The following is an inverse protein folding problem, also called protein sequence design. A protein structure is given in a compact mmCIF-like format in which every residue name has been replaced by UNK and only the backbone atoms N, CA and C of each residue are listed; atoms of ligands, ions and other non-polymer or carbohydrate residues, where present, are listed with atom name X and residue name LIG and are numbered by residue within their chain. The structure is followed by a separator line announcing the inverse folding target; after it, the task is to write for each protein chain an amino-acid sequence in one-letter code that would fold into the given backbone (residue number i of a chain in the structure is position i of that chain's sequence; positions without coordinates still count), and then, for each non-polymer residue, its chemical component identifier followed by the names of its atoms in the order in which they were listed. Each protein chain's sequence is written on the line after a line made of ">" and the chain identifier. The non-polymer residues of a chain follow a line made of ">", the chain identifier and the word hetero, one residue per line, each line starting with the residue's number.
data_IF_706919941461
#
_entry.id   IF_706919941461
#
_cell.length_a   1.000
_cell.length_b   1.000
_cell.length_c   1.000
_cell.angle_alpha   90.00
_cell.angle_beta   90.00
_cell.angle_gamma   90.00
#
_symmetry.space_group_name_H-M   'P 1'
#
loop_
_entity.id
_entity.type
_entity.pdbx_description
1 polymer ?
#
# COMPACT_ATOMS: atom_id res chain seq x y z
N UNK A 1 38.98 -17.30 42.17
CA UNK A 1 39.62 -17.40 41.08
C UNK A 1 38.93 -17.55 39.34
N UNK A 2 39.02 -16.26 38.29
CA UNK A 2 38.37 -16.19 37.38
C UNK A 2 37.66 -17.56 36.37
N UNK A 3 37.01 -17.91 35.88
CA UNK A 3 36.18 -18.77 34.79
C UNK A 3 36.08 -17.74 33.39
N UNK A 4 36.97 -18.31 32.51
CA UNK A 4 37.08 -16.94 31.46
C UNK A 4 35.93 -17.71 30.66
N UNK A 5 34.95 -17.13 30.35
CA UNK A 5 34.03 -17.03 29.31
C UNK A 5 34.39 -15.74 28.37
N UNK A 6 35.31 -16.58 27.08
CA UNK A 6 35.67 -15.98 25.99
C UNK A 6 34.14 -15.91 25.24
N UNK A 7 33.74 -14.54 25.17
CA UNK A 7 32.96 -14.19 23.91
C UNK A 7 33.35 -14.57 22.76
N UNK A 8 33.05 -15.30 21.18
CA UNK A 8 33.67 -15.23 20.36
C UNK A 8 33.46 -13.94 19.20
N UNK A 9 34.46 -12.82 19.50
CA UNK A 9 34.58 -11.69 18.76
C UNK A 9 34.44 -11.44 17.33
N UNK A 10 33.26 -11.85 17.19
CA UNK A 10 32.50 -12.30 15.77
C UNK A 10 32.76 -10.71 15.21
N UNK A 11 33.15 -10.19 13.75
CA UNK A 11 33.32 -8.58 13.06
C UNK A 11 31.67 -8.33 13.07
N UNK A 12 31.39 -9.41 12.79
CA UNK A 12 29.67 -8.99 12.22
C UNK A 12 28.90 -8.34 13.50
N UNK A 13 28.94 -9.02 14.28
CA UNK A 13 27.98 -8.69 15.19
C UNK A 13 28.01 -6.72 15.44
N UNK A 14 29.14 -6.11 15.22
CA UNK A 14 29.62 -4.34 15.14
C UNK A 14 28.62 -4.07 13.95
N UNK A 15 28.76 -4.33 13.01
CA UNK A 15 27.64 -4.05 11.72
C UNK A 15 26.10 -4.38 11.61
N UNK A 16 25.60 -5.26 12.63
CA UNK A 16 24.78 -5.17 13.04
C UNK A 16 24.41 -4.41 13.97
N UNK A 17 24.51 -4.25 14.96
CA UNK A 17 24.69 -3.29 16.03
C UNK A 17 24.85 -1.96 15.39
N UNK A 18 25.59 -1.63 14.70
CA UNK A 18 25.96 -0.22 13.81
C UNK A 18 24.39 0.40 13.32
N UNK A 19 23.60 0.00 12.41
CA UNK A 19 22.07 -0.24 12.16
C UNK A 19 21.63 -0.27 13.12
N UNK A 20 20.97 -0.93 14.30
CA UNK A 20 20.00 -1.30 15.66
C UNK A 20 20.58 -0.13 16.27
N UNK A 21 21.61 0.59 16.62
CA UNK A 21 21.91 2.06 17.16
C UNK A 21 21.48 3.23 16.63
N UNK A 22 21.81 3.28 15.07
CA UNK A 22 21.17 4.33 14.30
C UNK A 22 20.01 4.69 14.32
N UNK A 23 19.12 4.10 14.47
CA UNK A 23 17.68 4.35 14.01
C UNK A 23 16.82 4.18 15.73
N UNK A 24 17.71 3.57 16.49
CA UNK A 24 17.27 3.43 18.06
C UNK A 24 17.49 4.95 19.01
N UNK A 25 16.61 5.73 19.64
CA UNK A 25 16.99 7.00 20.38
C UNK A 25 17.21 8.08 19.94
N UNK A 26 16.33 9.11 19.32
CA UNK A 26 16.08 10.42 20.25
C UNK A 26 14.53 10.83 20.22
N UNK A 27 14.12 10.42 20.86
CA UNK A 27 13.08 10.31 21.68
C UNK A 27 12.43 10.41 23.03
N UNK A 28 13.21 11.97 24.00
CA UNK A 28 12.38 12.22 25.09
C UNK A 28 12.83 13.64 25.35
N UNK A 29 11.24 13.78 25.72
CA UNK A 29 10.82 15.33 26.18
C UNK A 29 11.16 16.07 27.30
N UNK A 30 11.54 17.36 26.25
CA UNK A 30 11.76 18.60 27.86
C UNK A 30 11.50 19.90 26.99
N UNK A 31 10.91 20.76 27.68
CA UNK A 31 11.24 21.84 27.54
C UNK A 31 10.67 23.07 26.41
N UNK A 32 9.23 23.80 25.94
CA UNK A 32 9.01 25.02 26.84
C UNK A 32 9.36 26.51 26.18
N UNK A 33 9.08 27.12 25.61
CA UNK A 33 8.99 28.80 25.78
C UNK A 33 9.28 29.19 24.28
N UNK A 34 8.41 30.00 23.82
CA UNK A 34 8.81 31.03 23.00
C UNK A 34 7.62 32.06 21.66
N UNK A 35 7.17 32.09 21.83
CA UNK A 35 6.45 32.83 21.15
C UNK A 35 7.13 33.92 20.47
N UNK A 36 7.02 34.01 18.87
CA UNK A 36 6.52 35.45 18.69
C UNK A 36 6.04 35.37 16.96
N UNK A 37 4.85 35.93 17.03
CA UNK A 37 3.58 36.72 16.36
C UNK A 37 4.44 37.45 14.72
N UNK A 38 3.50 37.44 13.39
CA UNK A 38 4.10 38.22 12.58
C UNK A 38 4.38 37.70 10.98
N UNK A 39 3.32 38.33 9.75
CA UNK A 39 2.86 38.98 10.00
C UNK A 39 1.65 38.62 8.65
N UNK A 40 0.52 39.30 8.31
CA UNK A 40 -0.28 39.78 7.59
C UNK A 40 -0.55 40.77 6.55
N UNK A 41 -1.05 39.95 5.14
CA UNK A 41 -1.25 41.18 3.74
C UNK A 41 0.26 40.76 3.14
N UNK A 42 -0.13 41.14 1.97
CA UNK A 42 -0.78 42.19 1.52
C UNK A 42 -1.25 41.46 -0.28
N UNK A 43 -2.34 41.90 -0.64
CA UNK A 43 -3.30 41.90 -1.79
C UNK A 43 -3.00 43.01 -2.98
N UNK A 44 -2.32 42.53 -4.15
CA UNK A 44 -2.94 43.99 -4.89
C UNK A 44 -4.16 43.37 -6.04
N UNK A 45 -5.13 44.61 -5.88
CA UNK A 45 -6.19 44.26 -6.89
C UNK A 45 -5.92 45.23 -8.39
N UNK A 46 -6.30 44.73 -8.99
CA UNK A 46 -7.17 45.47 -10.09
C UNK A 46 -5.87 46.25 -11.08
N UNK A 47 -6.21 46.35 -12.72
CA UNK A 47 -6.30 46.97 -13.51
C UNK A 47 -5.89 46.65 -14.95
N UNK A 48 -7.12 45.99 -15.74
CA UNK A 48 -6.31 46.49 -17.21
C UNK A 48 -7.96 46.61 -17.86
N UNK A 49 -8.73 47.39 -17.62
CA UNK A 49 -9.93 47.73 -18.70
C UNK A 49 -9.16 47.69 -20.30
N UNK A 50 -9.83 47.53 -21.22
CA UNK A 50 -9.62 47.87 -22.31
C UNK A 50 -11.20 47.54 -23.03
N UNK A 51 -11.57 48.97 -23.39
CA UNK A 51 -12.45 49.10 -25.12
C UNK A 51 -13.19 48.09 -25.37
N UNK A 52 -14.54 48.26 -25.39
CA UNK A 52 -15.73 47.68 -26.11
C UNK A 52 -15.59 48.67 -27.63
N UNK A 53 -15.72 47.95 -28.88
CA UNK A 53 -15.57 48.33 -30.03
C UNK A 53 -17.37 48.34 -30.43
N UNK A 54 -17.67 49.05 -31.34
CA UNK A 54 -19.27 49.31 -31.68
C UNK A 54 -19.25 49.12 -33.28
N UNK A 55 -19.43 47.94 -34.10
CA UNK A 55 -19.44 47.76 -35.27
C UNK A 55 -19.86 46.33 -35.11
N UNK A 56 -21.36 46.51 -35.33
CA UNK A 56 -22.19 45.00 -35.31
C UNK A 56 -22.57 45.34 -37.31
N UNK A 57 -22.56 44.07 -37.98
CA UNK A 57 -22.97 44.21 -39.14
C UNK A 57 -24.65 43.24 -38.69
N UNK A 58 -25.90 43.90 -39.25
CA UNK A 58 -26.88 43.49 -38.75
C UNK A 58 -27.12 42.01 -39.96
N UNK A 59 -27.53 40.96 -39.34
CA UNK A 59 -28.12 40.18 -40.38
C UNK A 59 -29.09 40.00 -40.63
N UNK A 60 -30.21 39.72 -41.49
CA UNK A 60 -31.06 39.72 -42.06
C UNK A 60 -32.08 38.52 -41.20
N UNK A 61 -33.27 38.91 -40.36
CA UNK A 61 -34.05 37.75 -40.05
C UNK A 61 -34.73 36.49 -40.94
N UNK A 62 -34.64 35.24 -40.77
CA UNK A 62 -35.48 34.56 -42.12
C UNK A 62 -36.99 34.51 -42.06
N UNK A 63 -37.28 34.45 -42.91
CA UNK A 63 -39.01 34.29 -43.59
C UNK A 63 -39.30 33.44 -42.61
N UNK A 64 -40.66 34.03 -42.15
CA UNK A 64 -42.10 32.85 -41.60
C UNK A 64 -42.79 31.55 -42.45
N UNK A 65 -42.34 31.55 -43.96
CA UNK A 65 -43.11 30.44 -44.44
C UNK A 65 -42.22 29.84 -45.38
N UNK A 66 -41.71 28.51 -44.27
CA UNK A 66 -41.37 27.31 -44.59
C UNK A 66 -41.85 26.42 -43.58
N UNK A 67 -43.09 26.24 -42.99
CA UNK A 67 -43.43 24.88 -41.76
C UNK A 67 -43.92 24.39 -43.41
N UNK A 68 -43.84 23.32 -43.42
CA UNK A 68 -44.16 22.13 -44.34
C UNK A 68 -43.52 20.45 -44.06
N UNK A 69 -43.54 19.53 -43.76
CA UNK A 69 -43.47 18.44 -43.74
C UNK A 69 -41.83 17.79 -43.45
N UNK A 70 -41.96 17.46 -42.19
CA UNK A 70 -40.99 16.66 -41.13
C UNK A 70 -40.97 15.24 -40.95
N UNK A 71 -40.08 14.46 -41.66
CA UNK A 71 -40.51 13.23 -41.07
C UNK A 71 -40.75 12.51 -39.93
N UNK A 72 -41.54 12.01 -39.21
CA UNK A 72 -42.04 11.36 -37.98
C UNK A 72 -40.13 11.17 -37.16
N UNK A 73 -40.31 11.90 -36.13
CA UNK A 73 -38.85 11.78 -35.20
C UNK A 73 -39.28 10.76 -34.22
N UNK A 74 -38.48 9.49 -34.87
CA UNK A 74 -37.84 8.38 -34.23
C UNK A 74 -37.67 8.99 -32.71
N UNK A 75 -38.55 8.66 -31.33
CA UNK A 75 -38.00 8.98 -30.22
C UNK A 75 -36.59 8.31 -29.96
N UNK A 76 -35.83 8.98 -29.50
CA UNK A 76 -34.44 8.39 -28.63
C UNK A 76 -34.88 7.27 -27.87
N UNK A 77 -34.60 6.10 -27.81
CA UNK A 77 -34.66 5.12 -26.97
C UNK A 77 -33.46 5.50 -26.04
N UNK A 78 -34.24 6.04 -24.72
CA UNK A 78 -33.06 6.19 -23.74
C UNK A 78 -32.41 5.11 -23.39
N UNK A 79 -31.33 4.78 -24.21
CA UNK A 79 -30.02 3.31 -23.85
C UNK A 79 -29.27 4.46 -22.81
N UNK A 80 -29.50 4.47 -21.36
CA UNK A 80 -28.69 4.87 -20.22
C UNK A 80 -27.16 4.27 -20.75
N UNK A 81 -26.96 4.70 -21.57
CA UNK A 81 -25.34 5.05 -22.11
C UNK A 81 -24.72 6.08 -21.44
N UNK A 82 -23.86 5.41 -20.28
CA UNK A 82 -22.85 5.86 -19.50
C UNK A 82 -21.71 6.43 -20.13
N UNK A 83 -21.74 7.77 -20.30
CA UNK A 83 -20.28 8.35 -21.00
C UNK A 83 -19.57 7.34 -20.97
N UNK A 84 -18.81 6.71 -22.19
CA UNK A 84 -17.45 5.70 -22.10
C UNK A 84 -16.45 6.09 -21.04
N UNK A 85 -16.43 7.05 -20.61
CA UNK A 85 -15.51 7.85 -19.80
C UNK A 85 -15.39 7.68 -18.75
N UNK A 86 -16.55 7.50 -17.41
CA UNK A 86 -16.97 7.16 -16.23
C UNK A 86 -16.50 5.55 -15.69
N UNK A 87 -16.98 4.92 -16.97
CA UNK A 87 -16.51 3.30 -16.55
C UNK A 87 -14.60 3.41 -16.39
N UNK A 88 -14.07 3.55 -17.57
CA UNK A 88 -12.90 3.73 -17.81
C UNK A 88 -11.92 4.29 -16.34
N UNK A 89 -12.65 5.19 -16.37
CA UNK A 89 -12.39 6.23 -14.77
C UNK A 89 -12.05 5.20 -13.71
N UNK A 90 -13.32 4.60 -12.99
CA UNK A 90 -13.29 3.32 -12.35
C UNK A 90 -12.15 2.22 -12.31
N UNK A 91 -12.60 1.89 -13.44
CA UNK A 91 -11.22 0.90 -13.83
C UNK A 91 -9.78 1.11 -13.53
N UNK A 92 -9.88 2.60 -13.67
CA UNK A 92 -8.14 3.11 -13.81
C UNK A 92 -7.78 3.27 -11.95
N UNK A 93 -8.81 3.64 -11.30
CA UNK A 93 -8.60 3.82 -9.67
C UNK A 93 -8.33 2.09 -9.48
N UNK A 94 -9.53 0.98 -9.73
CA UNK A 94 -9.24 -0.11 -8.75
C UNK A 94 -7.66 -0.61 -9.65
N UNK A 95 -7.32 -0.33 -11.10
CA UNK A 95 -6.21 -0.98 -11.36
C UNK A 95 -5.21 -0.27 -10.54
N UNK A 96 -5.19 0.90 -10.38
CA UNK A 96 -4.25 1.81 -9.42
C UNK A 96 -4.30 1.34 -8.05
N UNK A 97 -4.89 1.00 -7.23
CA UNK A 97 -5.09 0.09 -6.00
C UNK A 97 -4.44 -0.69 -6.33
N UNK A 98 -4.70 -1.52 -6.75
CA UNK A 98 -4.37 -3.41 -7.32
C UNK A 98 -2.49 -3.04 -7.62
N UNK A 99 -2.19 -2.05 -8.33
CA UNK A 99 -0.54 -1.87 -8.63
C UNK A 99 -0.20 -1.47 -7.80
N UNK A 100 -0.39 -0.54 -7.07
CA UNK A 100 -0.01 0.36 -5.90
C UNK A 100 0.24 -0.42 -4.83
N UNK A 101 -0.59 -1.24 -4.80
CA UNK A 101 -0.33 -1.97 -3.67
C UNK A 101 0.60 -3.05 -3.56
N UNK A 102 0.59 -3.38 -5.24
CA UNK A 102 1.56 -4.82 -5.72
C UNK A 102 3.23 -4.57 -5.14
N UNK A 103 3.40 -3.04 -6.13
CA UNK A 103 4.74 -2.77 -5.92
C UNK A 103 4.82 -1.94 -4.53
N UNK A 104 4.10 -1.44 -3.75
CA UNK A 104 4.14 -1.12 -2.49
C UNK A 104 4.70 -2.27 -1.31
N UNK A 105 3.96 -3.57 -1.37
CA UNK A 105 4.26 -4.38 -0.59
C UNK A 105 5.53 -4.87 -1.25
N UNK A 106 6.10 -4.88 -2.31
CA UNK A 106 7.68 -6.04 -2.67
C UNK A 106 8.57 -4.80 -2.55
N UNK A 107 8.39 -3.44 -2.51
CA UNK A 107 9.36 -2.45 -1.43
C UNK A 107 9.32 -2.67 -0.09
N UNK A 108 7.97 -2.04 0.43
CA UNK A 108 8.17 -2.96 2.06
C UNK A 108 9.49 -4.04 2.36
N UNK A 109 8.79 -5.34 1.70
CA UNK A 109 9.49 -6.61 1.64
C UNK A 109 10.75 -6.20 1.71
N UNK A 110 11.65 -5.65 0.48
CA UNK A 110 13.23 -5.18 0.16
C UNK A 110 13.31 -4.57 1.65
N UNK A 111 12.94 -3.13 1.83
CA UNK A 111 13.58 -2.28 2.94
C UNK A 111 13.54 -2.68 4.25
N UNK A 112 12.28 -3.87 4.72
CA UNK A 112 12.51 -4.77 6.32
C UNK A 112 14.12 -5.61 5.73
N UNK A 113 14.48 -6.06 4.72
CA UNK A 113 15.54 -6.58 4.77
C UNK A 113 17.18 -5.81 5.16
N UNK A 114 16.77 -4.66 4.69
CA UNK A 114 17.88 -3.40 4.31
C UNK A 114 17.83 -3.25 5.93
N UNK A 115 16.96 -2.70 6.32
CA UNK A 115 16.73 -1.74 7.69
C UNK A 115 17.02 -2.53 9.12
N UNK A 116 16.73 -3.91 9.04
CA UNK A 116 16.82 -4.80 10.20
C UNK A 116 15.96 -4.41 11.30
N UNK A 117 14.97 -3.74 11.11
CA UNK A 117 14.18 -2.93 12.11
C UNK A 117 13.64 -4.46 13.56
N UNK A 118 14.23 -3.65 14.50
CA UNK A 118 13.41 -4.35 15.82
C UNK A 118 11.86 -3.94 16.20
N UNK A 119 11.38 -5.19 17.42
CA UNK A 119 10.11 -5.00 17.10
C UNK A 119 9.93 -4.57 18.37
N UNK A 120 8.90 -3.71 19.43
CA UNK A 120 9.05 -3.54 20.82
C UNK A 120 8.39 -4.64 21.46
N UNK A 121 7.99 -5.92 21.40
CA UNK A 121 7.95 -6.89 22.50
C UNK A 121 8.94 -7.45 21.82
N UNK A 122 10.09 -7.78 21.09
CA UNK A 122 11.34 -8.58 21.08
C UNK A 122 12.06 -7.73 22.00
N UNK A 123 12.30 -6.49 21.64
CA UNK A 123 13.10 -5.45 22.17
C UNK A 123 12.79 -5.57 24.24
N UNK A 124 11.37 -5.65 24.19
CA UNK A 124 11.17 -5.61 25.84
C UNK A 124 11.91 -6.97 26.43
N UNK A 125 11.76 -8.28 25.64
CA UNK A 125 12.69 -9.24 26.46
C UNK A 125 14.30 -9.48 25.79
N UNK A 126 15.00 -8.73 25.08
CA UNK A 126 16.09 -8.95 24.69
C UNK A 126 16.83 -7.98 25.50
N UNK A 127 16.24 -7.06 25.32
CA UNK A 127 16.75 -5.57 26.47
C UNK A 127 17.08 -5.59 28.00
N UNK A 128 17.17 -6.78 28.14
CA UNK A 128 16.73 -6.79 29.95
C UNK A 128 15.87 -6.12 31.02
N UNK A 129 15.39 -5.43 30.56
CA UNK A 129 14.26 -4.34 30.70
C UNK A 129 12.90 -5.21 31.90
N UNK A 130 12.72 -6.03 31.04
CA UNK A 130 11.77 -6.58 31.91
C UNK A 130 11.95 -7.35 33.29
N UNK A 131 13.43 -7.65 33.27
CA UNK A 131 14.14 -8.28 34.90
C UNK A 131 14.04 -7.05 35.80
N UNK A 132 14.09 -5.84 35.29
CA UNK A 132 13.83 -4.86 36.27
C UNK A 132 12.61 -4.20 36.59
N UNK A 133 11.55 -4.04 35.94
CA UNK A 133 10.29 -3.94 35.97
C UNK A 133 9.37 -4.88 34.97
N UNK A 134 8.67 -5.97 35.87
CA UNK A 134 8.00 -6.47 34.86
C UNK A 134 6.77 -6.23 34.42
N UNK A 135 6.71 -5.43 33.42
CA UNK A 135 5.34 -4.90 32.44
C UNK A 135 4.78 -5.84 31.66
N UNK A 136 3.70 -6.25 32.37
CA UNK A 136 2.68 -7.53 31.70
C UNK A 136 2.49 -6.81 30.16
N UNK A 137 3.41 -7.70 28.84
CA UNK A 137 3.06 -7.21 27.72
C UNK A 137 2.14 -8.65 27.96
N UNK A 138 0.92 -8.15 27.18
CA UNK A 138 0.18 -8.94 26.61
C UNK A 138 -0.05 -9.15 24.51
N UNK A 139 0.27 -10.39 24.84
CA UNK A 139 0.62 -10.77 23.02
C UNK A 139 -1.18 -11.18 22.22
N UNK A 140 -1.14 -11.08 21.33
CA UNK A 140 -2.36 -11.15 20.46
C UNK A 140 -2.22 -11.86 19.42
N UNK A 141 -2.38 -12.70 18.91
CA UNK A 141 -2.40 -13.60 17.38
C UNK A 141 -1.99 -12.48 16.27
N UNK A 142 -2.47 -11.07 16.33
CA UNK A 142 -1.91 -10.26 15.16
C UNK A 142 -0.42 -9.54 16.10
N UNK A 143 0.11 -10.30 16.98
CA UNK A 143 1.62 -9.36 17.51
C UNK A 143 2.60 -10.25 16.65
N UNK A 144 2.37 -11.17 16.54
CA UNK A 144 3.76 -12.20 16.67
C UNK A 144 3.78 -12.15 15.32
N UNK A 145 4.08 -11.65 14.21
CA UNK A 145 4.67 -11.07 13.13
C UNK A 145 6.15 -11.64 12.81
N UNK A 146 6.43 -12.11 12.01
CA UNK A 146 8.12 -13.16 11.51
C UNK A 146 9.14 -12.02 10.75
N UNK A 147 8.60 -10.96 10.12
CA UNK A 147 9.21 -10.19 9.66
C UNK A 147 9.91 -9.34 9.98
N UNK A 148 10.60 -8.16 9.80
CA UNK A 148 11.78 -6.99 11.10
C UNK A 148 10.67 -5.75 10.51
N UNK A 149 10.81 -5.11 11.25
CA UNK A 149 9.51 -4.29 11.98
C UNK A 149 9.68 -2.89 11.19
N UNK A 150 10.59 -2.49 10.52
CA UNK A 150 11.05 -1.50 9.72
C UNK A 150 10.95 -1.39 7.94
N UNK A 151 10.02 -0.42 7.00
CA UNK A 151 8.93 0.08 7.89
C UNK A 151 7.32 -0.24 7.89
N UNK A 152 6.73 -0.04 8.95
CA UNK A 152 5.01 -0.92 9.09
C UNK A 152 4.36 -0.59 7.76
N UNK A 153 4.40 -2.08 7.45
CA UNK A 153 3.95 -2.67 6.47
C UNK A 153 2.82 -2.31 5.82
N UNK A 154 1.98 -2.43 7.14
CA UNK A 154 0.29 -2.01 7.11
C UNK A 154 0.39 -0.62 6.69
N UNK A 155 0.91 0.50 7.58
CA UNK A 155 0.82 2.05 7.38
C UNK A 155 1.25 2.10 5.45
N UNK A 156 2.31 1.46 5.51
CA UNK A 156 2.91 2.08 3.88
C UNK A 156 2.05 1.16 2.84
N UNK A 157 1.44 -0.13 2.86
CA UNK A 157 0.89 -0.50 1.42
C UNK A 157 -0.64 0.20 1.96
N UNK A 158 -1.42 0.43 2.63
CA UNK A 158 -2.74 0.79 2.85
C UNK A 158 -2.69 2.72 2.52
N UNK A 159 -1.15 2.93 3.37
CA UNK A 159 -1.01 4.51 2.66
C UNK A 159 -0.92 4.35 1.49
N UNK A 160 -0.32 3.93 0.49
CA UNK A 160 0.24 4.01 -0.85
C UNK A 160 -1.49 3.52 -1.74
N UNK A 161 -2.02 2.65 -1.55
CA UNK A 161 -3.39 1.86 -2.01
C UNK A 161 -4.55 2.47 -1.73
N UNK A 162 -4.32 3.33 -0.79
CA UNK A 162 -5.85 4.63 -0.46
C UNK A 162 -5.66 5.74 -1.27
N UNK A 163 -4.37 5.91 -1.49
CA UNK A 163 -4.03 7.10 -2.35
C UNK A 163 -5.13 7.55 -3.43
N UNK A 164 -4.91 6.98 -4.58
CA UNK A 164 -5.96 6.88 -5.74
C UNK A 164 -7.48 6.72 -5.80
N UNK A 165 -8.06 6.21 -4.21
CA UNK A 165 -9.19 6.35 -4.14
C UNK A 165 -9.32 7.95 -3.37
N UNK A 166 -8.88 8.31 -2.80
CA UNK A 166 -8.69 9.59 -1.90
C UNK A 166 -8.72 11.03 -2.57
N UNK A 167 -7.81 10.32 -3.72
CA UNK A 167 -7.25 11.57 -4.69
C UNK A 167 -9.27 12.09 -5.66
N UNK A 168 -8.96 10.41 -6.30
CA UNK A 168 -10.13 10.44 -6.97
C UNK A 168 -11.53 10.72 -6.75
N UNK A 169 -11.91 10.42 -5.37
CA UNK A 169 -13.07 11.39 -4.17
C UNK A 169 -13.05 12.56 -4.56
N UNK A 170 -11.65 13.23 -3.72
CA UNK A 170 -11.37 14.70 -3.68
C UNK A 170 -11.92 15.29 -5.65
N UNK A 171 -11.08 14.78 -5.77
CA UNK A 171 -11.39 15.49 -7.36
C UNK A 171 -12.58 15.38 -7.67
N UNK A 172 -13.51 14.31 -7.28
CA UNK A 172 -15.40 14.13 -7.25
C UNK A 172 -16.23 15.46 -6.74
N UNK A 173 -15.86 15.28 -5.38
CA UNK A 173 -16.56 16.13 -4.55
C UNK A 173 -16.05 17.95 -4.58
N UNK A 174 -15.01 18.32 -5.46
CA UNK A 174 -14.51 19.53 -5.75
C UNK A 174 -15.16 20.32 -6.84
N UNK A 175 -15.72 18.77 -7.24
CA UNK A 175 -16.42 19.39 -8.69
C UNK A 175 -18.17 19.56 -8.63
N UNK A 176 -18.40 19.12 -7.45
CA UNK A 176 -20.15 18.98 -7.39
C UNK A 176 -19.89 19.99 -5.99
N UNK A 177 -18.91 19.87 -4.66
CA UNK A 177 -19.70 21.11 -3.92
C UNK A 177 -18.65 22.52 -3.99
N UNK A 178 -19.79 23.83 -3.40
CA UNK A 178 -18.74 24.91 -3.34
C UNK A 178 -18.34 24.98 -1.63
N UNK A 179 -18.20 23.61 -0.59
CA UNK A 179 -18.06 24.11 0.66
C UNK A 179 -16.26 23.89 0.74
N UNK A 180 -16.02 24.08 1.05
CA UNK A 180 -14.67 23.49 1.65
C UNK A 180 -14.67 22.59 2.18
N UNK A 181 -15.49 22.40 3.30
CA UNK A 181 -15.17 21.68 3.97
C UNK A 181 -15.45 19.99 3.43
N UNK A 182 -16.76 20.31 2.84
CA UNK A 182 -17.01 18.85 2.15
C UNK A 182 -15.91 18.60 1.05
N UNK A 183 -15.19 19.23 0.65
CA UNK A 183 -13.96 18.73 0.09
C UNK A 183 -12.99 18.12 0.58
N UNK A 184 -13.03 18.41 1.81
CA UNK A 184 -11.88 17.78 2.58
C UNK A 184 -12.26 16.75 3.41
N UNK A 185 -13.37 16.06 2.68
CA UNK A 185 -14.17 15.08 3.88
C UNK A 185 -13.44 14.01 2.98
N UNK A 186 -12.48 13.44 1.94
CA UNK A 186 -11.93 12.60 1.72
C UNK A 186 -10.46 12.47 1.96
N UNK A 187 -9.60 13.49 2.18
CA UNK A 187 -9.00 13.38 2.41
C UNK A 187 -8.93 13.36 4.12
N UNK A 188 -9.78 13.85 4.39
CA UNK A 188 -10.10 13.90 6.42
C UNK A 188 -10.13 12.48 6.57
N UNK A 189 -11.31 11.81 6.18
CA UNK A 189 -10.99 10.01 5.87
C UNK A 189 -10.23 9.48 5.96
N UNK A 190 -9.11 9.67 5.01
CA UNK A 190 -7.87 8.73 4.64
C UNK A 190 -6.69 9.13 5.94
N UNK A 191 -7.31 10.25 6.09
CA UNK A 191 -5.34 10.39 7.24
C UNK A 191 -6.11 9.61 8.47
N UNK A 192 -7.53 9.61 8.69
CA UNK A 192 -8.14 9.41 10.48
C UNK A 192 -7.92 7.75 9.97
N UNK A 193 -8.48 6.97 8.79
CA UNK A 193 -8.69 5.70 9.17
C UNK A 193 -6.91 5.38 9.08
N UNK A 194 -5.98 5.86 8.26
CA UNK A 194 -4.47 5.62 8.75
C UNK A 194 -3.74 5.92 9.66
N UNK A 195 -4.53 6.93 10.70
CA UNK A 195 -4.11 7.12 12.04
C UNK A 195 -4.78 5.99 12.70
N UNK A 196 -6.25 5.82 12.80
CA UNK A 196 -6.42 4.34 13.40
C UNK A 196 -5.87 3.12 13.19
N UNK A 197 -5.20 2.56 11.95
CA UNK A 197 -3.73 1.89 11.57
C UNK A 197 -2.92 1.72 12.03
N UNK A 198 -2.36 2.82 11.86
CA UNK A 198 -0.98 3.54 12.71
C UNK A 198 -1.61 3.22 14.53
N UNK A 199 -2.21 3.71 15.16
CA UNK A 199 -2.33 3.72 16.37
C UNK A 199 -2.76 1.86 16.50
N UNK A 200 -3.29 1.15 16.10
CA UNK A 200 -3.30 -0.02 16.09
C UNK A 200 -2.32 -1.14 16.21
N UNK A 201 -1.37 -0.31 15.44
CA UNK A 201 0.28 -0.99 15.37
C UNK A 201 0.96 -1.05 16.53
N UNK A 202 0.79 0.37 16.92
CA UNK A 202 1.57 0.48 18.10
C UNK A 202 1.17 -0.28 19.48
N UNK A 203 -0.51 -0.23 19.85
CA UNK A 203 -0.84 -0.62 20.78
C UNK A 203 -0.97 -1.85 20.56
N UNK A 204 -0.61 -2.96 19.77
CA UNK A 204 -0.37 -4.51 19.81
C UNK A 204 1.08 -4.59 19.99
N UNK A 205 2.08 -3.64 19.67
CA UNK A 205 3.40 -4.10 20.67
C UNK A 205 4.03 -4.59 19.13
N UNK A 206 3.93 -4.55 17.80
CA UNK A 206 3.89 -4.73 16.72
C UNK A 206 5.06 -3.56 16.00
N UNK A 207 4.99 -2.28 15.92
CA UNK A 207 5.71 -1.85 15.44
C UNK A 207 6.16 -0.39 17.18
N UNK A 208 7.46 0.21 16.53
CA UNK A 208 7.34 1.53 17.64
C UNK A 208 6.93 2.60 16.28
N UNK A 209 6.82 3.41 17.03
CA UNK A 209 6.27 4.52 16.34
C UNK A 209 6.43 5.78 15.01
N UNK A 210 8.46 5.01 15.41
CA UNK A 210 8.88 5.67 14.49
C UNK A 210 8.70 4.83 12.98
N UNK A 211 8.49 3.50 13.30
CA UNK A 211 8.38 2.92 12.34
C UNK A 211 6.90 2.86 11.33
N UNK A 212 6.01 3.23 12.22
CA UNK A 212 4.86 3.67 11.89
C UNK A 212 4.86 4.98 10.90
N UNK A 213 5.54 5.87 11.52
CA UNK A 213 5.54 6.90 10.97
C UNK A 213 6.45 7.05 9.62
N UNK A 214 7.41 5.95 9.57
CA UNK A 214 8.35 5.91 7.97
C UNK A 214 7.27 5.15 7.09
N UNK A 215 6.45 4.34 7.80
CA UNK A 215 5.52 3.45 6.71
C UNK A 215 4.19 4.86 6.14
N UNK A 216 3.33 5.11 7.00
CA UNK A 216 2.71 6.07 6.67
C UNK A 216 3.40 7.54 5.39
N UNK A 217 4.32 7.81 6.39
CA UNK A 217 4.97 8.88 4.71
C UNK A 217 5.80 8.23 3.69
N UNK A 218 6.61 6.60 3.81
CA UNK A 218 6.79 6.30 2.41
C UNK A 218 5.49 5.74 1.53
N UNK A 219 4.53 5.53 2.16
CA UNK A 219 3.22 4.91 2.02
C UNK A 219 2.05 6.18 0.82
N UNK A 220 2.53 7.35 1.56
CA UNK A 220 2.06 8.85 0.94
C UNK A 220 2.97 8.93 -0.39
N UNK A 221 3.94 8.97 -0.29
CA UNK A 221 4.93 8.84 -1.17
C UNK A 221 4.61 8.61 -2.60
N UNK A 222 5.12 7.21 -2.09
CA UNK A 222 4.63 5.90 -3.31
C UNK A 222 3.38 6.12 -3.78
N UNK A 223 2.43 6.58 -3.03
CA UNK A 223 1.15 6.99 -3.25
C UNK A 223 0.70 7.84 -4.02
N UNK A 224 1.60 8.75 -4.17
CA UNK A 224 1.22 9.69 -5.15
C UNK A 224 2.49 9.48 -6.15
N UNK A 225 3.33 8.91 -5.83
CA UNK A 225 4.63 9.11 -7.42
C UNK A 225 3.44 7.83 -8.55
N UNK A 226 3.15 6.88 -8.08
CA UNK A 226 2.41 5.82 -8.70
C UNK A 226 1.03 6.38 -9.21
N UNK A 227 0.27 6.94 -8.26
CA UNK A 227 -0.97 7.29 -9.20
C UNK A 227 -0.56 7.72 -10.42
N UNK A 228 -0.16 8.37 -10.95
CA UNK A 228 0.36 8.55 -12.66
C UNK A 228 0.45 8.02 -13.55
N UNK A 229 1.55 6.81 -12.91
CA UNK A 229 1.93 5.31 -13.58
C UNK A 229 1.31 4.20 -13.67
N UNK A 230 0.07 4.28 -13.41
CA UNK A 230 -0.86 2.93 -13.78
C UNK A 230 -0.43 2.23 -15.02
N UNK A 231 -0.20 1.25 -15.20
CA UNK A 231 -0.33 0.52 -16.29
C UNK A 231 -1.37 0.14 -17.12
N UNK A 232 -2.12 1.13 -17.42
CA UNK A 232 -3.14 0.94 -18.31
C UNK A 232 -2.94 0.91 -20.22
N UNK A 233 -3.63 -0.52 -20.39
CA UNK A 233 -3.10 -0.81 -21.51
C UNK A 233 -2.34 -1.09 -22.14
N UNK A 234 -1.79 -1.57 -21.29
CA UNK A 234 -0.12 -2.90 -21.63
C UNK A 234 -0.69 -4.45 -21.70
N UNK A 235 0.33 -4.80 -22.54
CA UNK A 235 -0.06 -6.09 -23.11
C UNK A 235 -0.24 -7.49 -21.79
N UNK A 236 -0.60 -8.48 -22.03
CA UNK A 236 -0.36 -9.42 -20.63
C UNK A 236 0.86 -9.39 -20.72
N UNK A 237 2.03 -9.78 -21.39
CA UNK A 237 3.80 -9.82 -21.27
C UNK A 237 4.13 -9.07 -20.50
N UNK A 238 3.74 -7.73 -20.19
CA UNK A 238 4.31 -6.75 -19.33
C UNK A 238 3.96 -7.03 -17.53
N UNK A 239 2.64 -7.61 -17.56
CA UNK A 239 2.17 -8.11 -16.33
C UNK A 239 2.82 -9.29 -15.97
N UNK A 240 3.39 -10.15 -16.90
CA UNK A 240 3.76 -11.60 -16.86
C UNK A 240 5.44 -11.29 -16.18
N UNK A 241 6.24 -10.36 -17.72
CA UNK A 241 7.21 -10.02 -17.13
C UNK A 241 7.21 -9.05 -15.57
N UNK A 242 6.75 -8.32 -15.26
CA UNK A 242 6.39 -7.68 -13.90
C UNK A 242 6.73 -8.91 -12.73
N UNK A 243 5.43 -9.83 -12.79
CA UNK A 243 5.71 -10.72 -11.53
C UNK A 243 7.01 -11.91 -11.72
N UNK A 244 7.60 -12.40 -12.99
CA UNK A 244 9.28 -12.93 -12.85
C UNK A 244 10.23 -11.71 -12.67
N UNK A 245 9.93 -10.36 -12.99
CA UNK A 245 11.02 -9.43 -12.34
C UNK A 245 11.06 -9.21 -10.80
N UNK A 246 9.60 -9.11 -10.19
CA UNK A 246 9.45 -9.04 -9.01
C UNK A 246 9.89 -10.22 -8.04
N UNK A 247 9.91 -11.77 -8.40
CA UNK A 247 9.89 -12.41 -8.35
C UNK A 247 11.32 -12.74 -7.94
N UNK A 248 12.07 -13.01 -9.40
CA UNK A 248 13.88 -12.85 -9.59
C UNK A 248 14.61 -11.83 -9.01
N UNK A 249 13.84 -10.81 -9.31
CA UNK A 249 14.53 -9.41 -8.49
C UNK A 249 14.47 -9.65 -6.81
N UNK A 250 13.48 -10.05 -5.85
CA UNK A 250 13.55 -10.20 -4.58
C UNK A 250 14.76 -11.05 -4.42
N UNK A 251 14.45 -12.60 -5.08
CA UNK A 251 15.47 -13.43 -5.00
C UNK A 251 16.76 -13.45 -4.84
N UNK A 252 17.62 -12.62 -6.23
CA UNK A 252 18.39 -11.74 -5.93
C UNK A 252 19.20 -10.93 -4.89
N UNK A 253 18.18 -10.43 -4.40
CA UNK A 253 18.39 -9.24 -3.45
C UNK A 253 19.12 -10.42 -1.85
N UNK A 254 17.50 -11.30 -1.70
CA UNK A 254 17.64 -12.23 -0.91
C UNK A 254 19.12 -12.89 -0.68
N UNK A 255 19.70 -13.65 -1.88
CA UNK A 255 20.87 -14.63 -2.16
C UNK A 255 22.04 -13.54 -1.62
N UNK A 256 22.05 -12.21 -1.99
CA UNK A 256 22.67 -11.41 -1.93
C UNK A 256 23.33 -11.20 -0.70
N UNK A 257 22.10 -10.59 0.16
CA UNK A 257 22.07 -10.52 1.77
C UNK A 257 22.98 -11.67 2.45
N UNK A 258 22.27 -12.46 1.74
CA UNK A 258 22.99 -13.64 2.19
C UNK A 258 24.60 -13.92 2.00
N UNK A 259 24.72 -13.69 0.77
CA UNK A 259 26.23 -13.73 0.25
C UNK A 259 27.44 -12.69 1.09
N UNK A 260 26.55 -11.80 1.82
CA UNK A 260 27.45 -10.58 2.24
C UNK A 260 26.95 -11.03 3.75
N UNK A 261 26.83 -12.15 4.12
CA UNK A 261 27.04 -12.42 5.75
C UNK A 261 26.05 -12.27 6.42
N UNK A 262 24.81 -11.27 6.04
CA UNK A 262 24.12 -11.06 6.64
C UNK A 262 22.72 -11.96 7.12
N UNK A 263 22.69 -12.44 8.23
CA UNK A 263 21.74 -13.37 8.30
C UNK A 263 19.83 -12.88 8.51
N UNK A 264 19.30 -13.10 7.37
CA UNK A 264 17.89 -12.83 7.13
C UNK A 264 17.10 -13.39 8.33
N UNK A 265 17.32 -14.74 8.34
CA UNK A 265 16.71 -15.96 9.29
C UNK A 265 16.48 -15.13 11.01
N UNK A 266 17.39 -14.16 11.46
CA UNK A 266 17.34 -13.60 12.62
C UNK A 266 16.07 -13.10 12.96
N UNK A 267 15.27 -12.96 12.57
CA UNK A 267 14.00 -12.12 12.76
C UNK A 267 12.66 -12.87 13.15
N UNK A 268 12.79 -14.08 12.44
CA UNK A 268 12.26 -15.57 12.62
C UNK A 268 12.25 -15.97 14.10
N UNK A 269 13.80 -16.19 13.97
CA UNK A 269 14.29 -16.89 15.23
C UNK A 269 13.61 -16.15 16.22
N UNK A 270 13.85 -14.66 16.47
CA UNK A 270 13.15 -13.71 17.40
C UNK A 270 11.67 -13.65 18.04
N UNK A 271 10.95 -14.20 16.47
CA UNK A 271 9.45 -13.58 16.07
C UNK A 271 9.32 -15.34 17.50
N UNK A 272 9.96 -16.81 16.81
CA UNK A 272 9.51 -17.90 17.59
C UNK A 272 10.21 -18.13 18.96
N UNK A 273 10.86 -17.50 19.05
CA UNK A 273 11.97 -17.25 20.70
C UNK A 273 10.43 -16.79 21.79
N UNK A 274 10.25 -15.26 20.90
CA UNK A 274 9.86 -14.41 21.95
C UNK A 274 7.70 -14.65 21.84
N UNK A 275 7.27 -15.57 20.60
CA UNK A 275 5.89 -15.36 20.64
C UNK A 275 5.33 -15.76 21.79
N UNK A 276 4.34 -15.52 22.42
CA UNK A 276 4.12 -16.41 23.67
C UNK A 276 3.26 -17.82 22.96
N UNK A 277 2.81 -18.06 21.68
CA UNK A 277 1.93 -19.21 21.45
C UNK A 277 2.85 -19.55 20.14
N UNK A 278 3.06 -20.48 19.91
CA UNK A 278 3.78 -20.86 18.82
C UNK A 278 2.42 -20.71 17.47
N UNK A 279 1.09 -21.24 17.51
CA UNK A 279 -0.30 -20.81 16.80
C UNK A 279 -0.33 -19.66 16.03
N UNK A 280 0.52 -18.59 16.77
CA UNK A 280 0.15 -17.34 16.35
C UNK A 280 1.41 -17.15 15.27
N UNK A 281 2.23 -17.84 15.38
CA UNK A 281 3.60 -17.37 14.28
C UNK A 281 2.83 -17.54 12.91
N UNK A 282 2.32 -16.75 12.27
CA UNK A 282 2.21 -16.79 10.90
C UNK A 282 3.08 -16.78 9.74
N UNK A 283 2.96 -17.83 9.17
CA UNK A 283 4.08 -18.76 8.62
C UNK A 283 3.91 -18.04 6.72
N UNK A 284 2.42 -17.43 7.19
CA UNK A 284 1.93 -16.58 5.85
C UNK A 284 3.12 -15.18 5.66
N UNK A 285 3.36 -14.70 6.86
CA UNK A 285 4.06 -13.40 6.99
C UNK A 285 5.60 -13.28 6.53
N UNK A 286 5.93 -14.85 6.00
CA UNK A 286 7.03 -14.81 5.21
C UNK A 286 7.31 -14.45 3.94
N UNK A 287 8.54 -13.99 3.94
CA UNK A 287 8.88 -12.69 2.76
C UNK A 287 8.34 -13.48 1.30
N UNK A 288 9.00 -14.72 1.45
CA UNK A 288 8.53 -15.59 -0.18
C UNK A 288 6.98 -15.95 -0.22
N UNK A 289 6.22 -16.13 0.34
CA UNK A 289 4.96 -16.52 0.69
C UNK A 289 4.23 -15.05 0.08
N UNK A 290 4.79 -13.53 0.18
CA UNK A 290 3.95 -12.53 0.09
C UNK A 290 4.65 -12.41 -1.10
N UNK A 291 5.89 -12.91 -1.59
CA UNK A 291 6.21 -12.73 -2.58
C UNK A 291 5.02 -13.40 -3.92
N UNK A 292 5.33 -14.49 -3.89
CA UNK A 292 4.50 -15.33 -4.50
C UNK A 292 3.12 -15.31 -4.84
N UNK A 293 2.37 -14.69 -3.75
CA UNK A 293 1.52 -13.73 -3.63
C UNK A 293 0.87 -12.54 -4.81
N UNK A 294 1.89 -11.88 -4.27
CA UNK A 294 2.34 -10.77 -5.30
C UNK A 294 2.38 -10.79 -7.22
N UNK A 295 3.38 -11.78 -6.89
CA UNK A 295 3.31 -11.98 -8.48
C UNK A 295 2.34 -12.83 -9.27
N UNK A 296 1.58 -13.45 -8.37
CA UNK A 296 0.38 -13.94 -8.56
C UNK A 296 -0.52 -13.32 -9.03
N UNK A 297 -0.83 -12.17 -7.96
CA UNK A 297 -1.50 -11.08 -8.70
C UNK A 297 -1.18 -10.12 -9.83
N UNK A 298 -0.24 -9.55 -9.61
CA UNK A 298 0.53 -9.20 -10.91
C UNK A 298 -0.21 -10.13 -12.40
N UNK A 299 0.33 -10.88 -12.34
CA UNK A 299 -0.34 -12.56 -13.44
C UNK A 299 -1.79 -12.02 -13.42
N UNK A 300 -2.32 -12.59 -12.33
CA UNK A 300 -3.73 -12.27 -12.57
C UNK A 300 -4.64 -11.05 -13.14
N UNK A 301 -3.91 -9.57 -12.42
CA UNK A 301 -4.46 -8.72 -13.15
C UNK A 301 -4.32 -8.80 -14.47
N UNK A 302 -3.38 -8.92 -15.05
CA UNK A 302 -2.89 -9.03 -16.62
C UNK A 302 -3.94 -10.05 -17.47
N UNK A 303 -4.36 -11.46 -16.55
CA UNK A 303 -5.29 -12.06 -17.01
C UNK A 303 -6.91 -11.75 -17.30
N UNK A 304 -7.32 -11.25 -16.15
CA UNK A 304 -8.58 -10.27 -15.86
C UNK A 304 -8.67 -9.27 -16.78
N UNK A 305 -7.65 -8.82 -17.08
CA UNK A 305 -7.46 -7.38 -18.09
C UNK A 305 -8.13 -7.86 -19.42
N UNK A 306 -7.30 -8.87 -19.88
CA UNK A 306 -7.09 -9.59 -20.93
C UNK A 306 -8.32 -10.25 -21.34
N UNK A 307 -8.79 -10.89 -20.85
CA UNK A 307 -10.38 -11.69 -20.86
C UNK A 307 -11.04 -11.56 -21.43
N UNK A 308 -11.73 -12.45 -22.39
CA UNK A 308 -12.72 -12.52 -23.05
C UNK A 308 -14.13 -11.49 -22.57
N UNK A 309 -14.10 -12.47 -21.23
CA UNK A 309 -15.52 -12.08 -20.39
C UNK A 309 -15.38 -10.93 -19.57
N UNK A 310 -14.12 -10.09 -19.38
CA UNK A 310 -14.03 -8.87 -19.26
C UNK A 310 -14.76 -8.03 -20.81
N UNK A 311 -13.84 -8.25 -21.65
CA UNK A 311 -14.48 -7.93 -22.87
C UNK A 311 -15.38 -7.11 -23.11
N UNK A 312 -16.62 -8.31 -22.55
CA UNK A 312 -18.20 -8.64 -22.67
C UNK A 312 -18.73 -7.88 -21.75
N UNK A 313 -18.38 -7.65 -20.41
CA UNK A 313 -18.66 -7.09 -19.09
C UNK A 313 -18.39 -5.76 -19.16
N UNK A 314 -17.09 -5.29 -19.85
CA UNK A 314 -17.08 -3.76 -19.46
C UNK A 314 -18.31 -2.95 -20.66
N UNK A 315 -18.79 -3.75 -21.63
CA UNK A 315 -19.85 -3.41 -22.29
C UNK A 315 -20.92 -3.26 -21.31
N UNK A 316 -21.42 -4.61 -20.43
CA UNK A 316 -22.64 -4.47 -20.17
C UNK A 316 -22.73 -2.94 -19.14
N UNK A 317 -24.37 -2.60 -18.38
CA UNK A 317 -24.12 -1.83 -17.59
C UNK A 317 -24.97 -3.22 -16.01
N UNK A 318 -24.29 -3.32 -15.15
CA UNK A 318 -24.72 -3.77 -14.11
C UNK A 318 -25.24 -2.93 -13.59
N UNK A 319 -26.94 -3.44 -13.27
CA UNK A 319 -27.50 -2.99 -12.05
C UNK A 319 -27.05 -3.52 -10.44
N UNK A 320 -27.65 -2.43 -9.57
CA UNK A 320 -27.06 -2.37 -8.27
C UNK A 320 -26.96 -3.58 -7.35
N UNK A 321 -28.07 -4.46 -7.60
CA UNK A 321 -28.37 -5.38 -7.44
C UNK A 321 -27.53 -6.45 -7.57
N UNK A 322 -26.85 -6.63 -9.19
CA UNK A 322 -25.95 -7.20 -9.91
C UNK A 322 -24.74 -7.13 -9.14
N UNK A 323 -24.58 -5.62 -8.79
CA UNK A 323 -23.10 -5.28 -8.43
C UNK A 323 -22.90 -5.68 -6.90
N UNK A 324 -24.29 -5.88 -6.28
CA UNK A 324 -24.33 -6.43 -4.68
C UNK A 324 -24.12 -7.71 -4.54
N UNK A 325 -24.81 -8.67 -5.64
CA UNK A 325 -24.20 -10.09 -5.92
C UNK A 325 -22.93 -10.36 -6.37
N UNK A 326 -22.22 -9.67 -6.89
CA UNK A 326 -20.81 -10.05 -7.54
C UNK A 326 -19.98 -9.25 -6.24
N UNK A 327 -20.41 -8.60 -5.24
CA UNK A 327 -19.22 -8.42 -4.19
C UNK A 327 -19.60 -9.49 -3.38
N UNK A 328 -21.34 -9.79 -2.98
CA UNK A 328 -21.40 -11.25 -1.99
C UNK A 328 -20.29 -12.36 -2.51
N UNK A 329 -20.53 -12.54 -4.12
CA UNK A 329 -20.39 -14.03 -4.24
C UNK A 329 -18.55 -13.67 -4.25
N UNK A 330 -18.09 -12.81 -4.50
CA UNK A 330 -16.73 -12.65 -4.67
C UNK A 330 -15.92 -12.40 -2.96
N UNK A 331 -16.92 -12.06 -2.06
CA UNK A 331 -16.66 -12.32 -0.74
C UNK A 331 -16.63 -13.58 -0.12
N UNK A 332 -17.91 -14.41 -0.87
CA UNK A 332 -17.94 -15.66 -0.25
C UNK A 332 -17.61 -16.69 -1.07
N UNK A 333 -16.39 -16.26 -2.35
CA UNK A 333 -15.75 -17.30 -2.90
C UNK A 333 -14.45 -17.01 -2.39
N UNK A 334 -13.87 -15.94 -1.56
CA UNK A 334 -12.87 -15.20 -0.67
C UNK A 334 -12.91 -16.59 0.49
N UNK A 335 -13.92 -16.51 1.37
CA UNK A 335 -13.96 -17.39 2.73
C UNK A 335 -13.34 -19.00 2.26
N UNK A 336 -14.02 -19.60 1.15
CA UNK A 336 -13.32 -20.65 1.15
C UNK A 336 -12.12 -21.36 0.67
N UNK A 337 -11.63 -19.95 -0.19
CA UNK A 337 -10.17 -19.50 -0.30
C UNK A 337 -9.10 -19.40 0.78
N UNK A 338 -9.39 -18.82 1.59
CA UNK A 338 -9.36 -18.60 2.58
C UNK A 338 -8.61 -20.01 3.60
N UNK A 339 -10.17 -20.67 3.66
CA UNK A 339 -10.09 -21.78 4.29
C UNK A 339 -9.37 -23.31 3.85
N UNK A 340 -9.03 -23.06 2.52
CA UNK A 340 -8.44 -24.50 1.80
C UNK A 340 -7.08 -24.21 1.91
N UNK A 341 -6.52 -23.46 3.10
CA UNK A 341 -5.00 -23.11 3.36
C UNK A 341 -4.14 -22.49 2.46
N UNK A 342 -3.30 -21.90 2.49
CA UNK A 342 -2.02 -21.87 1.50
C UNK A 342 -1.77 -23.27 0.94
N UNK A 343 -1.67 -23.97 -0.24
CA UNK A 343 -0.61 -24.84 -0.12
C UNK A 343 0.40 -24.37 0.35
N UNK A 344 1.22 -25.07 1.00
CA UNK A 344 2.40 -25.16 1.55
C UNK A 344 3.47 -24.50 0.72
N UNK A 345 3.90 -23.53 0.77
CA UNK A 345 5.11 -23.28 0.01
C UNK A 345 5.92 -24.06 -0.66
N UNK A 346 5.77 -25.70 -0.54
CA UNK A 346 6.95 -26.77 -0.34
C UNK A 346 7.91 -26.44 -1.28
N UNK A 347 7.08 -26.44 -2.56
CA UNK A 347 8.12 -26.50 -3.61
C UNK A 347 8.96 -25.08 -4.22
N UNK A 348 8.66 -24.07 -3.20
CA UNK A 348 9.81 -22.95 -3.19
C UNK A 348 10.55 -23.02 -2.46
N UNK A 349 10.18 -23.27 -0.92
CA UNK A 349 10.85 -23.47 0.23
C UNK A 349 11.90 -24.95 0.04
N UNK A 350 11.39 -25.76 -1.31
CA UNK A 350 12.76 -26.63 -0.78
C UNK A 350 13.46 -26.67 -2.10
N UNK A 351 13.16 -26.07 -2.86
CA UNK A 351 14.50 -25.21 -3.75
C UNK A 351 15.44 -24.27 -3.39
N UNK A 352 14.72 -23.20 -1.92
CA UNK A 352 15.58 -21.86 -1.54
C UNK A 352 16.06 -22.00 -0.42
N UNK A 353 15.70 -23.23 0.68
CA UNK A 353 16.03 -23.39 2.11
C UNK A 353 16.66 -24.37 2.08
N UNK A 354 17.33 -25.47 1.17
CA UNK A 354 18.40 -26.43 1.10
C UNK A 354 20.03 -25.31 1.39
N UNK A 355 20.34 -25.70 2.07
CA UNK A 355 21.67 -25.32 2.75
C UNK A 355 22.48 -26.33 1.99
N UNK A 356 23.52 -26.04 1.26
CA UNK A 356 24.09 -27.34 0.67
C UNK A 356 24.72 -27.83 2.51
N UNK A 357 24.53 -28.65 2.44
CA UNK A 357 25.47 -29.57 3.73
C UNK A 357 26.61 -30.25 2.87
N UNK A 358 27.29 -29.41 2.74
CA UNK A 358 28.76 -29.40 2.43
C UNK A 358 29.67 -29.29 3.11
N UNK A 359 29.98 -30.18 4.31
CA UNK A 359 30.85 -30.57 5.18
C UNK A 359 30.35 -31.35 6.01
N UNK A 360 30.55 -32.88 5.78
CA UNK A 360 30.59 -34.21 6.33
C UNK A 360 31.16 -35.34 5.67
N UNK A 361 32.30 -35.63 4.75
CA UNK A 361 33.11 -36.77 4.35
C UNK A 361 34.07 -36.23 4.93
#
# INVERSE_FOLDING_TARGET
>A
MCVNSGLPSAPWFRKAAYWRNLWSFRLVLGGTGGERSGLAGIWPRDHTSTLTDPDAPVTPAPDPERQLVSPPRRLPTCRHRRPRGALRKRLREGVAVLWISLITEWLNLVFKWFLFGDRPFWWVHESGYYNQAPAQVHQFPSSCETGPGSPSGHCMITGAALWPIMTALSAQMATRAHSRWIRAIPSLAYFTFLLAVGLSRVFLLAHFPHQVLAGLLTGAILGWLMTPRVPMERELSFYGLTALALMLGASLIYWTLISLGLDLSWSINLASKWCERPEWVHLDSRPFASLSRDSGAALGLGIALHSPCYAQIRRAYLGNGQKIACLLLAMGLLGPLDWLGHPSSFLFHFFLQRKPSLSLL
#
